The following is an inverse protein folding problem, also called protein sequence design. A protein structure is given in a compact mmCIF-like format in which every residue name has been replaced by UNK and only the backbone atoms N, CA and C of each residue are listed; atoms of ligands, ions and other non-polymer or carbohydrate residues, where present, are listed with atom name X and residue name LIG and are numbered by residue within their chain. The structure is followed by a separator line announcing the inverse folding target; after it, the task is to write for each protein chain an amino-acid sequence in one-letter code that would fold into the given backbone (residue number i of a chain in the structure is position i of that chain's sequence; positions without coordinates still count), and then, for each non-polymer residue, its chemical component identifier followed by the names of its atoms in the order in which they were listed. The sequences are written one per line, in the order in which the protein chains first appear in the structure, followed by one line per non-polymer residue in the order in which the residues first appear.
data_IF_971704385698
#
_entry.id   IF_971704385698
#
_cell.length_a   1.000
_cell.length_b   1.000
_cell.length_c   1.000
_cell.angle_alpha   90.00
_cell.angle_beta   90.00
_cell.angle_gamma   90.00
#
_symmetry.space_group_name_H-M   'P 1'
#
loop_
_entity.id
_entity.type
_entity.pdbx_description
1 polymer ?
#
# COMPACT_ATOMS: atom_id res chain seq x y z
N UNK A 1 3.59 -2.97 -16.27
CA UNK A 1 3.99 -3.47 -15.13
C UNK A 1 2.83 -2.63 -14.58
N UNK A 2 2.02 -2.51 -13.76
CA UNK A 2 1.15 -1.43 -13.21
C UNK A 2 1.81 -1.26 -12.02
N UNK A 3 2.20 -0.55 -10.84
CA UNK A 3 2.65 -0.21 -9.58
C UNK A 3 1.64 0.02 -8.94
N UNK A 4 1.64 -0.38 -7.80
CA UNK A 4 0.08 -0.32 -7.08
C UNK A 4 0.42 0.02 -5.67
N UNK A 5 0.45 0.73 -5.16
CA UNK A 5 0.66 0.61 -3.49
C UNK A 5 -0.71 1.34 -2.96
N UNK A 6 -0.22 0.11 -1.68
CA UNK A 6 -1.61 0.24 -0.61
C UNK A 6 -1.36 0.91 0.58
N UNK A 7 -1.65 1.80 1.06
CA UNK A 7 -1.34 2.17 2.24
C UNK A 7 -2.29 2.35 3.33
N UNK A 8 -2.13 1.73 4.58
CA UNK A 8 -3.29 1.41 5.36
C UNK A 8 -2.54 1.15 6.87
N UNK A 9 -3.12 1.35 7.78
CA UNK A 9 -2.59 1.00 9.44
C UNK A 9 -3.00 -0.04 9.50
N UNK A 10 -4.04 -0.47 9.25
CA UNK A 10 -4.51 -2.21 9.47
C UNK A 10 -4.36 -3.15 8.15
N UNK A 11 -3.27 -3.40 9.15
CA UNK A 11 -2.45 -4.72 8.29
C UNK A 11 -3.16 -5.67 7.95
N UNK A 12 -4.34 -6.26 8.35
CA UNK A 12 -5.13 -7.24 8.06
C UNK A 12 -6.82 -6.68 6.91
N UNK A 13 -6.73 -5.30 6.66
CA UNK A 13 -7.43 -4.97 5.60
C UNK A 13 -6.48 -4.63 4.25
N UNK A 14 -5.10 -4.35 4.95
CA UNK A 14 -4.04 -4.09 3.22
C UNK A 14 -3.96 -5.49 2.67
N UNK A 15 -3.72 -6.33 3.81
CA UNK A 15 -3.93 -8.05 2.79
C UNK A 15 -4.63 -8.92 2.29
N UNK A 16 -6.30 -8.14 2.65
CA UNK A 16 -7.07 -8.41 1.93
C UNK A 16 -7.71 -7.93 0.61
N UNK A 17 -7.05 -6.19 1.00
CA UNK A 17 -7.00 -5.31 -0.77
C UNK A 17 -6.16 -6.30 -1.53
N UNK A 18 -4.83 -6.29 -1.31
CA UNK A 18 -3.70 -7.22 -2.21
C UNK A 18 -4.36 -8.20 -2.71
N UNK A 19 -5.14 -8.80 -2.02
CA UNK A 19 -5.58 -10.38 -2.73
C UNK A 19 -6.98 -9.73 -3.50
N UNK A 20 -7.38 -9.17 -3.22
CA UNK A 20 -8.50 -8.44 -4.45
C UNK A 20 -8.16 -8.05 -5.74
N UNK A 21 -6.55 -7.06 -5.58
CA UNK A 21 -6.18 -7.08 -6.59
C UNK A 21 -5.47 -7.79 -7.39
N UNK A 22 -4.64 -9.32 -6.62
CA UNK A 22 -4.42 -10.04 -7.13
C UNK A 22 -5.21 -10.87 -8.21
N UNK A 23 -6.28 -11.15 -7.70
CA UNK A 23 -7.54 -11.98 -8.21
C UNK A 23 -8.07 -11.29 -9.50
N UNK A 24 -8.26 -9.92 -9.14
CA UNK A 24 -8.39 -9.01 -10.34
C UNK A 24 -7.94 -9.30 -11.42
N UNK A 25 -6.50 -8.75 -11.38
CA UNK A 25 -5.00 -8.98 -12.40
C UNK A 25 -4.88 -9.89 -13.19
N UNK A 26 -5.03 -11.27 -12.35
CA UNK A 26 -4.95 -12.85 -12.71
C UNK A 26 -6.60 -12.93 -13.80
N UNK A 27 -7.58 -12.11 -13.47
CA UNK A 27 -8.55 -12.50 -14.46
C UNK A 27 -8.81 -11.46 -15.69
N UNK A 28 -8.21 -9.92 -15.43
CA UNK A 28 -8.02 -9.45 -16.44
C UNK A 28 -6.56 -9.58 -17.60
N UNK A 29 -5.61 -10.55 -16.79
CA UNK A 29 -4.62 -10.46 -17.21
C UNK A 29 -3.86 -9.48 -17.87
N UNK A 30 -3.96 -8.56 -16.45
CA UNK A 30 -3.16 -7.42 -16.38
C UNK A 30 -2.00 -7.51 -15.10
N UNK A 31 -0.60 -7.22 -15.64
CA UNK A 31 0.39 -7.03 -15.17
C UNK A 31 0.63 -6.44 -14.06
N UNK A 32 0.28 -6.43 -12.22
CA UNK A 32 0.59 -6.06 -11.29
C UNK A 32 1.88 -5.54 -10.45
N UNK A 33 2.34 -4.81 -9.97
CA UNK A 33 3.46 -4.75 -8.66
C UNK A 33 2.83 -4.24 -7.89
N UNK A 34 2.34 -4.97 -6.46
CA UNK A 34 1.73 -4.50 -5.15
C UNK A 34 2.90 -4.38 -4.63
N UNK A 35 2.65 -3.31 -3.40
CA UNK A 35 3.63 -2.51 -2.49
C UNK A 35 2.70 -2.10 -1.30
N UNK A 36 2.69 -2.84 -0.27
CA UNK A 36 2.08 -2.63 1.01
C UNK A 36 2.97 -1.75 2.09
N UNK A 37 2.29 -0.17 2.40
CA UNK A 37 2.98 0.26 3.88
C UNK A 37 1.85 0.65 4.44
N UNK A 38 2.66 -0.13 5.98
CA UNK A 38 1.97 0.46 7.37
C UNK A 38 1.63 1.07 7.86
N UNK A 39 2.50 2.55 7.34
CA UNK A 39 1.83 3.81 7.72
C UNK A 39 2.86 4.76 6.73
N UNK A 40 1.64 5.87 6.67
CA UNK A 40 1.87 7.54 5.55
C UNK A 40 3.87 7.46 5.72
N UNK A 41 4.41 7.46 7.10
CA UNK A 41 5.74 7.35 7.19
C UNK A 41 6.65 6.56 6.47
N UNK A 42 6.30 5.32 5.90
CA UNK A 42 6.95 4.19 4.99
C UNK A 42 6.52 4.62 3.70
N UNK A 43 5.26 4.98 3.17
CA UNK A 43 4.99 5.24 2.58
C UNK A 43 6.21 6.65 1.58
N UNK A 44 6.35 7.62 2.36
CA UNK A 44 7.10 8.79 1.91
C UNK A 44 8.32 8.04 2.00
N UNK A 45 9.16 7.36 2.91
CA UNK A 45 10.56 6.67 2.58
C UNK A 45 10.40 6.25 1.12
N UNK A 46 9.60 5.54 1.33
CA UNK A 46 9.50 4.50 -0.10
C UNK A 46 9.44 5.76 -1.57
N UNK A 47 9.07 6.75 -1.56
CA UNK A 47 8.60 7.89 -2.76
C UNK A 47 10.22 8.47 -3.07
N UNK A 48 10.95 8.66 -1.88
CA UNK A 48 12.23 8.93 -1.93
C UNK A 48 13.29 8.12 -2.69
N UNK A 49 13.58 6.81 -2.57
CA UNK A 49 13.96 5.95 -2.64
C UNK A 49 13.76 5.34 -4.63
N UNK A 50 12.54 5.58 -4.53
CA UNK A 50 12.16 4.07 -5.46
C UNK A 50 11.52 5.10 -6.91
N UNK A 51 10.84 4.72 -7.90
CA UNK A 51 10.14 5.11 -8.95
C UNK A 51 8.91 4.67 -8.37
N UNK A 52 8.21 6.23 -8.58
CA UNK A 52 6.77 6.31 -8.17
C UNK A 52 5.79 5.71 -8.62
N UNK A 53 4.89 5.21 -8.23
CA UNK A 53 3.24 4.48 -8.01
C UNK A 53 2.79 5.11 -8.87
N UNK A 54 2.19 4.09 -9.83
CA UNK A 54 0.74 4.61 -10.96
C UNK A 54 -0.48 4.69 -9.73
N UNK A 55 -0.25 3.64 -9.04
CA UNK A 55 -2.10 3.79 -8.60
C UNK A 55 -2.14 3.57 -7.13
N UNK A 56 -2.30 4.62 -6.10
CA UNK A 56 -2.43 4.26 -4.60
C UNK A 56 -3.77 4.41 -3.89
N UNK A 57 -3.92 3.06 -3.12
CA UNK A 57 -5.13 2.85 -2.56
C UNK A 57 -4.92 3.49 -1.15
N UNK A 58 -5.19 4.65 -0.79
CA UNK A 58 -4.55 5.23 0.64
C UNK A 58 -5.97 5.15 1.43
N UNK A 59 -5.45 5.12 2.66
CA UNK A 59 -6.70 5.07 3.88
C UNK A 59 -6.14 6.95 4.46
N UNK A 60 -7.40 7.39 4.27
CA UNK A 60 -7.65 8.56 4.67
C UNK A 60 -7.00 9.32 5.83
N UNK A 61 -7.46 7.63 7.10
CA UNK A 61 -7.22 8.22 8.44
C UNK A 61 -6.03 7.00 8.80
N UNK A 62 -5.04 7.62 9.26
CA UNK A 62 -3.86 7.24 9.48
C UNK A 62 -3.62 7.29 10.89
N UNK A 63 -3.55 6.45 11.83
CA UNK A 63 -3.03 6.34 12.74
C UNK A 63 -1.39 6.33 13.37
N UNK A 64 -1.00 7.51 13.00
CA UNK A 64 0.77 7.49 13.29
C UNK A 64 0.82 7.56 14.74
N UNK A 65 1.12 5.81 15.13
CA UNK A 65 1.34 5.56 16.53
C UNK A 65 2.89 6.51 16.94
N UNK A 66 2.00 7.52 17.92
CA UNK A 66 2.86 8.17 18.26
C UNK A 66 3.55 7.21 19.73
N UNK A 67 4.86 7.19 19.59
CA UNK A 67 5.64 6.28 20.45
C UNK A 67 5.58 7.14 21.93
N UNK A 68 4.03 7.11 22.49
CA UNK A 68 4.43 7.50 24.02
C UNK A 68 5.29 6.53 25.18
N UNK A 69 6.29 6.91 24.86
CA UNK A 69 7.98 6.45 25.71
C UNK A 69 7.35 6.74 27.28
N UNK A 70 6.85 5.52 28.09
CA UNK A 70 6.29 5.73 29.37
C UNK A 70 6.79 4.68 30.15
#
# INVERSE_FOLDING_TARGET
MYKVGICDDNIAFGSQMEKYLEEYAKREAIPLDIVIFGSGSEYLKYLQAEAPIDILFLDIELEEKSMEFL
#
